data_IF_671427229926
#
_entry.id   IF_671427229926
#
_cell.length_a   1.000
_cell.length_b   1.000
_cell.length_c   1.000
_cell.angle_alpha   90.00
_cell.angle_beta   90.00
_cell.angle_gamma   90.00
#
_symmetry.space_group_name_H-M   'P 1'
#
loop_
_entity.id
_entity.type
_entity.pdbx_description
1 polymer ?
#
# COMPACT_ATOMS: atom_id res chain seq x y z
N UNK A 1 -18.91 -19.40 17.51
CA UNK A 1 -18.26 -20.46 16.50
C UNK A 1 -17.18 -21.27 16.83
N UNK A 2 -16.97 -22.26 16.54
CA UNK A 2 -16.05 -23.05 16.34
C UNK A 2 -15.92 -23.51 15.41
N UNK A 3 -13.87 -22.81 15.33
CA UNK A 3 -13.21 -22.63 14.39
C UNK A 3 -12.71 -24.15 14.16
N UNK A 4 -13.14 -25.30 13.58
CA UNK A 4 -13.04 -26.95 14.02
C UNK A 4 -12.71 -27.19 12.79
N UNK A 5 -12.61 -26.74 11.30
CA UNK A 5 -12.22 -26.92 9.98
C UNK A 5 -11.05 -26.45 9.59
N UNK A 6 -9.78 -26.94 8.97
CA UNK A 6 -9.04 -25.90 8.41
C UNK A 6 -8.99 -26.47 7.17
N UNK A 7 -8.74 -25.67 5.97
CA UNK A 7 -8.70 -25.62 4.42
C UNK A 7 -7.74 -24.63 3.71
N UNK A 8 -6.64 -25.55 3.14
CA UNK A 8 -5.47 -24.52 2.92
C UNK A 8 -5.96 -23.88 1.50
N UNK A 9 -6.41 -22.67 0.72
CA UNK A 9 -6.42 -22.13 0.72
C UNK A 9 -5.56 -21.97 -0.65
N UNK A 10 -4.37 -21.54 0.04
CA UNK A 10 -3.28 -21.54 -1.40
C UNK A 10 -1.78 -21.46 -0.37
N UNK A 11 -0.79 -21.93 -1.16
CA UNK A 11 0.23 -21.72 -0.39
C UNK A 11 1.29 -20.76 -1.07
N UNK A 12 1.94 -19.97 -0.66
CA UNK A 12 2.86 -18.95 -1.16
C UNK A 12 4.28 -19.14 -0.38
N UNK A 13 5.13 -19.64 -1.27
CA UNK A 13 6.51 -19.67 -1.27
C UNK A 13 7.20 -18.60 -0.86
N UNK A 14 7.64 -18.65 0.48
CA UNK A 14 8.47 -17.31 1.46
C UNK A 14 10.20 -17.87 1.38
N UNK A 15 11.04 -16.96 0.71
CA UNK A 15 12.66 -17.52 1.06
C UNK A 15 12.80 -16.16 1.14
N UNK A 16 12.88 -16.09 2.74
CA UNK A 16 13.55 -14.93 3.60
C UNK A 16 14.91 -14.86 3.03
N UNK A 17 15.20 -13.64 2.79
CA UNK A 17 16.94 -12.67 2.80
C UNK A 17 16.58 -11.71 4.14
N UNK A 18 15.37 -10.66 3.83
CA UNK A 18 15.44 -9.66 4.36
C UNK A 18 13.86 -9.56 5.10
N UNK A 19 13.35 -10.30 5.20
CA UNK A 19 11.71 -10.21 6.08
C UNK A 19 10.86 -9.94 5.14
N UNK A 20 10.49 -9.71 3.83
CA UNK A 20 9.52 -9.02 3.53
C UNK A 20 8.55 -10.54 2.60
N UNK A 21 8.03 -10.68 3.46
CA UNK A 21 6.94 -12.52 3.72
C UNK A 21 5.63 -11.70 3.17
N UNK A 22 4.67 -12.31 3.52
CA UNK A 22 3.47 -12.17 3.48
C UNK A 22 2.97 -10.94 4.67
N UNK A 23 2.30 -9.90 4.20
CA UNK A 23 2.46 -8.90 5.01
C UNK A 23 0.71 -8.77 5.47
N UNK A 24 -0.52 -8.37 4.84
CA UNK A 24 -1.54 -8.18 5.15
C UNK A 24 -2.44 -9.03 4.20
N UNK A 25 -3.72 -9.05 4.91
CA UNK A 25 -4.91 -10.07 4.17
C UNK A 25 -6.10 -8.58 4.45
N UNK A 26 -6.86 -8.18 3.45
CA UNK A 26 -7.77 -7.22 3.40
C UNK A 26 -9.03 -7.56 2.45
N UNK A 27 -9.91 -7.48 2.85
CA UNK A 27 -11.44 -7.54 2.36
C UNK A 27 -11.45 -6.38 1.70
N UNK A 28 -11.36 -6.12 0.20
CA UNK A 28 -11.90 -5.22 -1.07
C UNK A 28 -13.48 -4.70 -0.97
N UNK A 29 -13.17 -3.51 -1.50
CA UNK A 29 -14.96 -2.79 -1.86
C UNK A 29 -15.71 -3.99 -2.59
N UNK A 30 -15.43 -4.74 -3.55
CA UNK A 30 -15.34 -5.54 -4.44
C UNK A 30 -16.15 -6.69 -3.56
N UNK A 31 -15.79 -6.97 -2.39
CA UNK A 31 -15.91 -8.48 -1.41
C UNK A 31 -15.10 -9.69 -1.82
N UNK A 32 -13.48 -9.27 -2.70
CA UNK A 32 -12.75 -9.67 -2.92
C UNK A 32 -11.46 -9.84 -1.83
N UNK A 33 -10.98 -10.69 -1.94
CA UNK A 33 -9.64 -10.87 -0.50
C UNK A 33 -8.38 -10.74 -1.06
N UNK A 34 -8.04 -9.57 -0.52
CA UNK A 34 -6.52 -9.09 -1.44
C UNK A 34 -5.22 -9.55 -0.04
N UNK A 35 -4.34 -9.70 -0.89
CA UNK A 35 -3.21 -10.19 -0.03
C UNK A 35 -1.88 -9.40 -0.33
N UNK A 36 -1.30 -8.39 1.03
CA UNK A 36 -0.11 -7.74 0.68
C UNK A 36 0.97 -8.47 0.40
N UNK A 37 2.15 -8.47 -0.25
CA UNK A 37 3.20 -10.03 -0.55
C UNK A 37 4.57 -9.04 -0.59
N UNK A 38 5.29 -9.45 -0.17
CA UNK A 38 6.64 -8.26 -0.46
C UNK A 38 7.74 -9.39 -1.00
N UNK A 39 8.76 -8.90 -1.85
CA UNK A 39 9.68 -9.44 -2.30
C UNK A 39 10.68 -10.49 -1.88
N UNK A 40 10.14 -11.14 -1.05
CA UNK A 40 11.02 -12.00 -0.94
C UNK A 40 10.27 -13.68 -1.14
N UNK A 41 8.71 -13.43 -1.26
CA UNK A 41 7.97 -14.56 -1.80
C UNK A 41 8.10 -14.38 -2.82
N UNK A 42 7.84 -15.71 -3.61
CA UNK A 42 7.64 -15.94 -4.90
C UNK A 42 6.25 -15.65 -5.29
N UNK A 43 5.70 -15.79 -6.86
CA UNK A 43 4.68 -15.60 -7.34
C UNK A 43 4.10 -17.13 -7.63
N UNK A 44 2.77 -17.15 -7.02
CA UNK A 44 2.68 -18.28 -6.53
C UNK A 44 1.97 -19.13 -8.06
N UNK A 45 1.87 -20.25 -7.72
CA UNK A 45 1.20 -21.45 -9.00
C UNK A 45 0.05 -21.51 -9.30
N UNK A 46 -0.40 -21.44 -10.17
CA UNK A 46 -2.26 -21.07 -10.54
C UNK A 46 -2.94 -19.93 -10.41
N UNK A 47 -2.33 -19.03 -10.55
CA UNK A 47 -3.26 -18.06 -10.83
C UNK A 47 -3.23 -18.00 -12.18
N UNK A 48 -4.73 -17.01 -12.47
CA UNK A 48 -4.91 -16.52 -14.12
C UNK A 48 -4.38 -16.16 -14.43
N UNK A 49 -4.43 -16.66 -15.94
CA UNK A 49 -3.23 -16.52 -16.44
C UNK A 49 -3.78 -14.53 -17.32
N UNK A 50 -5.04 -14.70 -17.31
CA UNK A 50 -5.33 -13.34 -17.70
C UNK A 50 -5.14 -12.28 -16.31
N UNK A 51 -4.55 -12.71 -15.27
CA UNK A 51 -4.41 -11.51 -14.52
C UNK A 51 -4.22 -10.18 -14.76
N UNK A 52 -3.77 -8.97 -14.48
CA UNK A 52 -3.86 -7.56 -14.74
C UNK A 52 -2.32 -7.60 -14.59
N UNK A 53 -1.83 -7.70 -13.62
CA UNK A 53 -0.26 -7.95 -13.65
C UNK A 53 0.36 -9.04 -14.21
N UNK A 54 1.02 -8.77 -15.11
CA UNK A 54 1.79 -10.35 -16.07
C UNK A 54 3.38 -10.82 -15.08
N UNK A 55 3.41 -11.60 -14.79
CA UNK A 55 4.85 -12.01 -13.97
C UNK A 55 5.61 -11.49 -15.32
N UNK A 56 6.53 -10.47 -14.42
CA UNK A 56 8.14 -10.01 -15.30
C UNK A 56 8.72 -11.13 -15.69
N UNK A 57 9.24 -12.14 -14.88
CA UNK A 57 9.55 -13.47 -15.46
C UNK A 57 9.93 -13.63 -17.51
N UNK A 58 8.99 -13.11 -17.64
CA UNK A 58 8.96 -12.78 -19.05
C UNK A 58 9.15 -12.00 -19.69
N UNK A 59 9.70 -10.86 -19.01
CA UNK A 59 10.09 -9.31 -19.32
C UNK A 59 11.84 -9.91 -19.72
N UNK A 60 12.55 -9.78 -20.75
CA UNK A 60 13.75 -10.25 -21.30
C UNK A 60 14.30 -8.53 -20.98
N UNK A 61 13.31 -7.54 -21.35
CA UNK A 61 13.74 -6.16 -21.70
C UNK A 61 14.49 -5.48 -20.25
N UNK A 62 14.03 -5.83 -19.22
CA UNK A 62 13.67 -4.90 -18.16
C UNK A 62 15.00 -6.01 -17.21
N UNK A 63 16.20 -5.29 -16.76
CA UNK A 63 17.08 -5.60 -16.29
C UNK A 63 16.83 -5.82 -14.66
N UNK A 64 17.70 -6.78 -14.71
CA UNK A 64 18.01 -7.46 -13.14
C UNK A 64 19.02 -6.52 -12.38
N UNK A 65 18.45 -6.17 -11.05
CA UNK A 65 19.70 -5.50 -10.42
C UNK A 65 20.68 -6.49 -10.36
N UNK A 66 21.74 -6.08 -10.41
CA UNK A 66 23.22 -6.57 -10.16
C UNK A 66 23.25 -7.83 -9.50
N UNK A 67 23.05 -8.06 -8.43
CA UNK A 67 22.84 -8.55 -6.95
C UNK A 67 21.94 -9.93 -7.17
N UNK A 68 21.00 -9.54 -8.05
CA UNK A 68 19.85 -10.84 -7.95
C UNK A 68 20.15 -11.71 -8.53
N UNK A 69 20.91 -11.93 -9.84
CA UNK A 69 21.20 -12.64 -10.60
C UNK A 69 19.53 -13.12 -11.78
N UNK A 70 19.26 -14.08 -11.45
CA UNK A 70 18.27 -14.42 -12.07
C UNK A 70 16.77 -14.68 -10.93
N UNK A 71 16.91 -13.63 -10.38
CA UNK A 71 16.13 -13.44 -9.37
C UNK A 71 14.97 -12.47 -9.86
N UNK A 72 13.97 -12.56 -10.40
CA UNK A 72 12.61 -11.63 -10.34
C UNK A 72 11.89 -11.61 -10.12
N UNK A 73 11.47 -11.70 -8.40
CA UNK A 73 10.73 -11.42 -7.18
C UNK A 73 10.49 -10.14 -7.89
N UNK A 74 9.53 -9.48 -7.04
CA UNK A 74 8.73 -8.48 -6.47
C UNK A 74 7.67 -8.54 -5.70
N UNK A 75 7.35 -7.35 -4.73
CA UNK A 75 6.10 -7.48 -3.95
C UNK A 75 4.94 -7.36 -4.75
N UNK A 76 4.11 -7.86 -4.47
CA UNK A 76 2.91 -8.01 -5.32
C UNK A 76 1.59 -8.00 -4.96
N UNK A 77 0.00 -7.76 -5.26
CA UNK A 77 -0.81 -7.38 -4.90
C UNK A 77 -1.58 -8.75 -5.07
N UNK A 78 -1.91 -9.73 -4.57
CA UNK A 78 -2.77 -10.83 -4.62
C UNK A 78 -4.11 -10.99 -4.52
N UNK A 79 -4.43 -11.40 -5.24
CA UNK A 79 -6.23 -10.89 -5.15
C UNK A 79 -6.80 -12.34 -5.38
N UNK A 80 -8.30 -12.92 -4.30
CA UNK A 80 -9.20 -13.78 -4.75
C UNK A 80 -10.73 -13.75 -4.37
N UNK A 81 -11.26 -14.50 -4.71
CA UNK A 81 -12.75 -14.63 -4.52
C UNK A 81 -12.56 -15.29 -3.04
N UNK A 82 -14.00 -14.90 -2.27
CA UNK A 82 -14.41 -15.55 -1.00
C UNK A 82 -13.63 -17.02 -0.31
N UNK A 83 -13.88 -17.48 -1.64
CA UNK A 83 -13.97 -19.12 -1.61
C UNK A 83 -12.75 -19.61 -1.85
N UNK A 84 -11.61 -18.40 -2.23
CA UNK A 84 -9.91 -18.63 -2.71
C UNK A 84 -9.93 -19.66 -3.93
N UNK A 85 -11.06 -19.69 -4.51
CA UNK A 85 -10.77 -20.27 -5.89
C UNK A 85 -9.85 -19.80 -7.22
N UNK A 86 -10.18 -18.40 -7.40
CA UNK A 86 -10.01 -17.79 -8.34
C UNK A 86 -8.76 -16.78 -7.72
N UNK A 87 -7.51 -16.88 -8.55
CA UNK A 87 -6.75 -16.24 -7.95
C UNK A 87 -6.13 -15.47 -9.05
N UNK A 88 -5.96 -14.15 -8.81
CA UNK A 88 -5.25 -12.76 -10.01
C UNK A 88 -4.20 -12.60 -9.01
N UNK A 89 -3.14 -11.39 -10.00
CA UNK A 89 -1.93 -10.96 -9.45
C UNK A 89 -2.90 -9.59 -10.16
N UNK A 90 -2.75 -8.90 -8.99
CA UNK A 90 -3.54 -7.37 -9.69
C UNK A 90 -2.32 -6.13 -9.47
N UNK A 91 -0.97 -6.05 -8.80
CA UNK A 91 -0.46 -5.56 -9.68
C UNK A 91 1.54 -5.46 -9.01
N UNK A 92 1.93 -5.23 -9.26
CA UNK A 92 3.58 -5.66 -9.24
C UNK A 92 4.54 -4.57 -8.75
N UNK A 93 5.94 -5.16 -8.18
CA UNK A 93 6.84 -4.45 -8.77
C UNK A 93 7.14 -3.34 -7.51
N UNK A 94 6.60 -3.85 -6.45
CA UNK A 94 7.08 -3.05 -4.88
C UNK A 94 8.20 -4.12 -4.52
N UNK A 95 8.44 -3.21 -3.04
CA UNK A 95 9.47 -4.09 -2.24
C UNK A 95 9.41 -4.68 -1.37
N UNK A 96 8.38 -4.11 -0.23
CA UNK A 96 7.69 -4.40 0.72
C UNK A 96 6.77 -3.86 1.23
N UNK A 97 5.72 -3.57 0.72
CA UNK A 97 4.50 -2.89 1.07
C UNK A 97 3.99 -3.63 2.66
N UNK A 98 3.52 -3.17 3.42
CA UNK A 98 2.67 -3.44 4.52
C UNK A 98 1.44 -3.98 4.28
N UNK A 99 0.77 -3.31 4.46
CA UNK A 99 -0.61 -2.85 4.47
C UNK A 99 -1.37 -2.18 2.54
N UNK A 100 -2.79 -2.08 2.44
CA UNK A 100 -3.35 -2.06 1.42
C UNK A 100 -4.82 -1.03 2.59
N UNK A 101 -5.10 0.10 1.49
CA UNK A 101 -6.13 0.54 2.32
C UNK A 101 -6.79 1.19 0.81
N UNK A 102 -8.26 0.96 0.81
CA UNK A 102 -9.57 1.49 -0.17
C UNK A 102 -10.06 3.02 0.01
N UNK A 103 -9.94 3.78 -1.07
CA UNK A 103 -10.67 5.00 -0.31
C UNK A 103 -11.91 4.70 -0.61
N UNK A 104 -13.43 6.03 -0.40
CA UNK A 104 -14.59 5.79 -0.46
C UNK A 104 -14.89 5.38 -2.26
N UNK A 105 -13.80 5.87 -3.31
CA UNK A 105 -14.18 5.66 -4.53
C UNK A 105 -13.92 4.30 -4.95
N UNK A 106 -13.44 3.47 -4.33
CA UNK A 106 -12.56 1.84 -4.53
C UNK A 106 -11.36 2.20 -5.19
N UNK A 107 -10.74 3.01 -4.80
CA UNK A 107 -9.24 3.25 -5.50
C UNK A 107 -8.72 2.56 -4.32
N UNK A 108 -7.29 1.51 -4.51
CA UNK A 108 -6.37 1.41 -3.88
C UNK A 108 -5.19 2.11 -3.82
N UNK A 109 -4.60 1.84 -2.42
CA UNK A 109 -3.41 2.20 -1.89
C UNK A 109 -2.45 1.94 -1.16
N UNK A 110 -1.40 1.95 -1.30
CA UNK A 110 -0.25 0.97 -0.35
C UNK A 110 1.01 1.66 0.03
N UNK A 111 1.21 1.34 1.14
CA UNK A 111 2.68 2.34 1.67
C UNK A 111 3.58 1.78 1.53
N UNK A 112 4.50 1.86 0.48
CA UNK A 112 6.04 0.93 0.32
C UNK A 112 7.17 1.67 0.77
N UNK A 113 8.40 0.30 1.76
CA UNK A 113 9.33 0.20 1.70
C UNK A 113 10.54 1.33 1.33
N UNK A 114 11.54 1.95 1.98
CA UNK A 114 12.69 2.69 1.09
C UNK A 114 13.83 2.06 1.09
N UNK A 115 14.43 2.03 0.04
CA UNK A 115 15.90 1.35 0.07
C UNK A 115 16.90 2.05 0.15
N UNK A 116 17.92 1.72 1.49
CA UNK A 116 19.32 2.56 1.26
C UNK A 116 20.69 2.11 0.45
N UNK A 117 20.40 1.57 -0.84
CA UNK A 117 21.05 1.17 -1.91
C UNK A 117 19.88 0.99 -3.27
N UNK A 118 21.15 1.26 -4.39
CA UNK A 118 20.43 1.14 -5.63
C UNK A 118 21.52 0.90 -6.84
N UNK A 119 21.17 -0.18 -7.36
CA UNK A 119 22.16 -0.99 -8.47
C UNK A 119 23.57 -1.16 -7.78
N UNK A 120 23.70 -1.29 -6.66
CA UNK A 120 24.76 -1.66 -5.57
C UNK A 120 25.28 -0.10 -5.26
N UNK A 121 24.74 0.80 -5.46
CA UNK A 121 25.66 2.05 -5.02
C UNK A 121 24.47 2.36 -3.58
N UNK A 122 25.11 3.36 -3.09
CA UNK A 122 24.42 3.79 -2.06
C UNK A 122 23.50 4.88 -2.11
N UNK A 123 22.42 4.51 -2.86
CA UNK A 123 21.87 5.42 -3.60
C UNK A 123 20.60 5.50 -2.83
N UNK A 124 20.00 6.35 -2.11
CA UNK A 124 18.97 6.19 -1.15
C UNK A 124 17.59 6.82 -2.42
N UNK A 125 16.59 5.27 -2.04
CA UNK A 125 15.07 5.44 -2.59
C UNK A 125 14.46 5.42 -1.40
N UNK A 126 13.25 6.77 -1.61
CA UNK A 126 12.77 7.26 -0.68
C UNK A 126 11.37 6.01 -0.23
N UNK A 127 10.89 5.87 1.28
CA UNK A 127 9.60 5.56 1.27
C UNK A 127 8.28 5.97 0.81
N UNK A 128 7.31 5.49 0.03
CA UNK A 128 6.06 6.11 -0.87
C UNK A 128 4.99 5.52 -0.61
N UNK A 129 3.66 6.42 -0.95
CA UNK A 129 2.96 6.04 -1.75
C UNK A 129 2.40 5.73 -2.61
N UNK A 130 1.76 4.94 -2.95
CA UNK A 130 1.62 4.35 -4.48
C UNK A 130 0.22 4.37 -4.55
N UNK A 131 -0.73 4.84 -5.76
CA UNK A 131 -2.03 4.78 -6.06
C UNK A 131 -1.86 3.16 -6.94
N UNK A 132 -2.53 2.55 -6.32
CA UNK A 132 -2.15 1.09 -6.96
C UNK A 132 -3.67 0.97 -8.31
N UNK A 133 -3.27 0.22 -9.43
CA UNK A 133 -3.80 0.34 -10.18
C UNK A 133 -3.73 -0.79 -10.48
N UNK A 134 -4.68 -1.96 -11.79
CA UNK A 134 -4.52 -3.24 -12.19
C UNK A 134 -3.92 -3.00 -13.48
N UNK A 135 -2.69 -4.17 -13.16
CA UNK A 135 -1.39 -4.27 -14.48
C UNK A 135 -0.67 -3.57 -13.86
N UNK A 136 -0.82 -2.64 -12.99
CA UNK A 136 0.58 -1.19 -12.30
C UNK A 136 1.94 -1.84 -12.07
N UNK A 137 3.05 -1.48 -12.75
CA UNK A 137 4.42 -1.60 -12.16
C UNK A 137 5.16 -0.54 -11.47
N UNK A 138 5.38 -0.95 -10.41
CA UNK A 138 6.31 0.13 -9.44
C UNK A 138 7.49 -0.19 -9.45
N UNK A 139 8.03 -0.66 -10.30
CA UNK A 139 9.41 -0.84 -10.58
C UNK A 139 10.69 -1.35 -9.74
N UNK A 140 9.94 -1.76 -8.58
CA UNK A 140 11.54 -2.91 -7.78
C UNK A 140 11.86 -3.90 -8.14
N UNK A 141 12.44 -4.23 -7.56
CA UNK A 141 13.10 -5.95 -8.30
C UNK A 141 13.82 -6.32 -7.27
N UNK A 142 13.79 -8.02 -6.79
CA UNK A 142 14.33 -8.78 -5.98
C UNK A 142 16.04 -8.17 -5.88
N UNK A 143 16.68 -7.90 -4.64
CA UNK A 143 17.91 -7.16 -4.95
C UNK A 143 17.64 -6.10 -4.47
N UNK A 144 18.89 -5.03 -4.72
CA UNK A 144 18.99 -3.71 -4.95
C UNK A 144 18.78 -2.83 -6.17
N UNK A 145 17.39 -3.24 -6.84
CA UNK A 145 17.12 -2.52 -8.21
C UNK A 145 15.86 -2.16 -8.19
N UNK A 146 15.38 -0.69 -8.55
CA UNK A 146 14.75 0.19 -8.81
C UNK A 146 14.61 0.76 -10.15
N UNK A 147 13.56 0.54 -10.83
CA UNK A 147 13.45 1.08 -11.95
C UNK A 147 13.42 2.77 -12.24
N UNK A 148 13.84 4.04 -12.52
CA UNK A 148 13.58 4.89 -12.40
C UNK A 148 11.93 5.28 -13.26
N UNK A 149 11.41 5.95 -12.45
CA UNK A 149 9.64 7.13 -12.58
C UNK A 149 10.20 7.39 -13.76
N UNK A 150 10.52 7.02 -14.71
CA UNK A 150 10.08 8.15 -16.18
C UNK A 150 10.48 6.99 -17.13
N UNK A 151 10.56 5.77 -16.88
CA UNK A 151 10.07 4.92 -17.92
C UNK A 151 8.98 4.82 -17.60
N UNK A 152 8.20 4.45 -18.61
CA UNK A 152 6.71 4.21 -19.41
C UNK A 152 6.23 3.15 -18.36
N UNK A 153 7.12 2.49 -17.98
CA UNK A 153 6.42 1.23 -17.50
C UNK A 153 6.62 1.20 -16.15
N UNK A 154 7.40 2.22 -15.37
CA UNK A 154 6.97 2.36 -13.93
C UNK A 154 6.25 3.18 -13.33
N UNK A 155 5.45 2.85 -12.76
CA UNK A 155 4.24 4.08 -12.63
C UNK A 155 5.07 5.09 -11.31
N UNK A 156 4.62 6.42 -11.60
CA UNK A 156 5.82 7.22 -10.12
C UNK A 156 4.64 7.13 -8.63
N UNK A 157 5.15 7.38 -7.68
CA UNK A 157 4.36 7.38 -6.38
C UNK A 157 3.65 8.51 -6.54
N UNK A 158 2.32 8.23 -5.53
CA UNK A 158 1.79 9.77 -5.19
C UNK A 158 2.43 10.58 -4.14
N UNK A 159 3.21 9.96 -4.00
CA UNK A 159 3.87 11.24 -2.79
C UNK A 159 5.12 9.80 -2.09
N UNK A 160 6.60 10.58 -1.90
CA UNK A 160 7.83 10.50 -1.32
C UNK A 160 7.31 10.93 0.25
N UNK A 161 7.87 10.02 1.18
CA UNK A 161 7.73 10.65 2.15
C UNK A 161 9.14 10.43 3.16
N UNK A 162 10.68 10.18 2.45
CA UNK A 162 11.52 9.88 2.82
C UNK A 162 12.02 8.86 3.29
N UNK A 163 12.71 8.70 4.52
CA UNK A 163 13.33 7.97 5.59
C UNK A 163 12.20 7.27 6.12
N UNK A 164 12.39 5.92 6.34
CA UNK A 164 10.69 5.40 7.22
C UNK A 164 10.91 3.71 7.28
N UNK A 165 9.93 3.71 8.08
CA UNK A 165 9.44 2.01 8.06
C UNK A 165 7.77 1.74 7.76
N UNK A 166 7.39 1.85 6.62
CA UNK A 166 5.88 1.61 6.38
C UNK A 166 5.35 0.03 7.03
N UNK A 167 4.15 0.53 7.70
CA UNK A 167 3.21 -0.84 8.21
C UNK A 167 1.82 -0.07 7.92
N UNK A 168 0.77 -0.33 9.13
CA UNK A 168 -0.43 -0.04 8.61
C UNK A 168 -0.47 0.93 8.20
N UNK A 169 -1.79 0.72 7.34
CA UNK A 169 -2.78 2.46 6.78
C UNK A 169 -4.05 2.21 6.89
N UNK A 170 -4.60 2.89 7.02
CA UNK A 170 -6.12 3.06 6.98
C UNK A 170 -7.05 4.70 6.31
N UNK A 171 -7.96 4.16 5.47
CA UNK A 171 -8.89 5.91 5.22
C UNK A 171 -9.50 6.01 6.86
N UNK A 172 -9.95 7.50 6.86
CA UNK A 172 -10.43 7.91 8.31
C UNK A 172 -12.52 7.64 7.94
N UNK A 173 -12.73 6.94 6.49
CA UNK A 173 -14.14 7.13 6.40
C UNK A 173 -15.43 6.53 7.76
N UNK A 174 -14.65 5.67 8.08
CA UNK A 174 -15.57 5.07 9.23
C UNK A 174 -14.89 6.02 11.05
N UNK A 175 -14.44 7.23 10.28
CA UNK A 175 -14.03 7.81 11.87
C UNK A 175 -15.33 8.50 12.36
N UNK A 176 -15.74 8.64 13.55
CA UNK A 176 -16.00 9.52 14.26
C UNK A 176 -15.64 11.45 14.47
N UNK A 177 -14.33 11.36 13.90
CA UNK A 177 -13.48 12.48 13.44
C UNK A 177 -14.17 13.88 12.88
N UNK A 178 -13.62 14.90 12.69
CA UNK A 178 -14.45 15.64 11.99
C UNK A 178 -14.07 15.95 10.31
N UNK A 179 -15.25 16.16 9.89
CA UNK A 179 -15.00 16.10 8.15
C UNK A 179 -13.68 15.88 7.58
N UNK A 180 -12.60 17.08 7.82
CA UNK A 180 -10.85 16.99 7.56
C UNK A 180 -10.45 15.59 7.68
N UNK A 181 -10.63 15.07 8.81
CA UNK A 181 -10.20 13.54 9.00
C UNK A 181 -10.47 12.27 8.25
N UNK A 182 -11.94 12.60 8.21
CA UNK A 182 -12.79 11.26 7.60
C UNK A 182 -12.19 11.13 6.56
N UNK A 183 -11.87 12.41 5.51
CA UNK A 183 -11.55 12.32 3.97
C UNK A 183 -9.89 11.68 3.91
N UNK A 184 -9.32 12.04 4.70
CA UNK A 184 -7.80 11.72 5.14
C UNK A 184 -7.53 10.11 4.96
N UNK A 185 -6.26 9.92 4.39
CA UNK A 185 -5.49 8.63 4.75
C UNK A 185 -4.51 8.84 6.11
N UNK A 186 -4.46 7.81 6.91
CA UNK A 186 -3.65 7.53 7.80
C UNK A 186 -2.74 6.61 7.40
N UNK A 187 -1.22 6.81 7.67
CA UNK A 187 0.02 5.94 7.71
C UNK A 187 0.92 5.87 8.72
N UNK A 188 1.01 4.99 9.35
CA UNK A 188 1.91 4.73 9.69
C UNK A 188 3.40 4.48 9.96
N UNK A 189 4.50 5.34 10.57
CA UNK A 189 5.99 5.39 10.07
C UNK A 189 6.52 4.32 11.22
N UNK A 190 7.07 3.18 11.60
CA UNK A 190 7.44 2.80 12.36
C UNK A 190 8.55 3.30 13.07
N UNK A 191 9.74 3.45 11.57
CA UNK A 191 11.15 3.85 12.42
C UNK A 191 10.96 5.32 13.02
N UNK A 192 10.09 6.24 12.09
CA UNK A 192 9.86 7.73 12.80
C UNK A 192 9.31 7.79 14.20
N UNK A 193 8.39 6.58 14.68
CA UNK A 193 7.17 6.89 15.50
C UNK A 193 6.49 7.82 15.20
N UNK A 194 5.62 7.60 14.25
CA UNK A 194 4.91 8.89 14.00
C UNK A 194 3.11 8.30 12.92
N UNK A 195 2.52 8.92 13.12
CA UNK A 195 1.18 8.36 12.17
C UNK A 195 0.81 9.74 11.43
N UNK A 196 0.76 9.75 9.90
CA UNK A 196 0.95 10.92 8.79
C UNK A 196 -0.82 10.89 8.14
N UNK A 197 -0.85 12.01 8.67
CA UNK A 197 -2.38 12.20 7.66
C UNK A 197 -2.24 13.08 6.45
N UNK A 198 -2.68 11.66 5.47
CA UNK A 198 -2.37 12.11 4.27
C UNK A 198 -3.75 12.73 3.09
N UNK A 199 -3.49 13.62 2.79
CA UNK A 199 -4.40 14.20 1.56
C UNK A 199 -4.65 13.75 0.60
N UNK A 200 -5.57 13.16 -0.28
CA UNK A 200 -5.67 12.76 -1.50
C UNK A 200 -6.00 13.95 -2.55
N UNK A 201 -5.01 14.00 -3.39
CA UNK A 201 -5.37 15.43 -4.60
C UNK A 201 -5.73 14.53 -5.64
N UNK A 202 -6.93 14.89 -6.44
CA UNK A 202 -7.03 14.16 -7.59
C UNK A 202 -6.88 14.59 -8.82
N UNK A 203 -5.43 14.10 -9.51
CA UNK A 203 -4.80 14.72 -10.65
C UNK A 203 -4.58 13.63 -12.05
N UNK A 204 -5.63 14.09 -12.75
CA UNK A 204 -6.04 13.25 -14.21
C UNK A 204 -6.60 11.49 -13.83
N UNK A 205 -6.38 10.40 -14.05
CA UNK A 205 -6.56 9.35 -13.43
C UNK A 205 -6.21 8.93 -12.27
N UNK A 206 -5.49 9.73 -11.51
CA UNK A 206 -4.92 8.94 -10.14
C UNK A 206 -4.65 10.46 -9.42
N UNK A 207 -3.85 10.10 -8.32
CA UNK A 207 -3.77 11.33 -7.28
C UNK A 207 -2.27 11.84 -7.19
N UNK A 208 -2.30 13.25 -6.67
CA UNK A 208 -0.86 13.55 -5.74
C UNK A 208 -1.11 13.65 -4.47
N UNK A 209 -0.17 13.69 -3.90
CA UNK A 209 -0.80 13.74 -1.99
C UNK A 209 0.05 14.69 -1.81
N UNK A 210 -0.69 15.39 -0.13
CA UNK A 210 -0.01 15.76 0.72
C UNK A 210 -0.20 15.31 2.23
N UNK A 211 0.85 15.64 3.02
CA UNK A 211 0.59 14.98 4.55
C UNK A 211 1.41 15.82 5.63
N UNK A 212 0.42 15.66 6.25
CA UNK A 212 0.97 16.31 8.19
C UNK A 212 0.79 14.87 9.27
N UNK A 213 1.71 15.36 10.45
CA UNK A 213 1.85 14.63 11.57
C UNK A 213 0.70 15.13 12.27
N UNK A 214 0.35 13.61 12.03
CA UNK A 214 -1.11 13.66 13.10
C UNK A 214 -0.69 13.32 14.22
N UNK A 215 -0.10 12.14 14.82
CA UNK A 215 0.04 11.78 16.05
C UNK A 215 2.03 11.36 16.02
N UNK A 216 3.16 11.49 16.60
CA UNK A 216 4.21 11.21 16.69
C UNK A 216 4.59 11.05 18.52
N UNK A 217 5.14 10.66 18.60
CA UNK A 217 5.98 9.99 20.06
C UNK A 217 7.90 9.59 20.02
N UNK A 218 8.02 9.07 20.99
CA UNK A 218 9.41 8.58 21.26
C UNK A 218 9.04 7.73 22.63
N UNK A 219 9.04 6.50 22.19
CA UNK A 219 8.69 5.64 21.42
C UNK A 219 7.29 5.41 21.08
N UNK A 220 6.98 5.33 19.99
CA UNK A 220 5.89 5.21 18.68
C UNK A 220 5.79 4.28 17.94
N UNK A 221 6.35 3.28 17.65
CA UNK A 221 6.91 2.19 16.90
C UNK A 221 5.27 1.62 16.30
N UNK A 222 4.43 1.86 15.68
CA UNK A 222 2.99 1.96 15.65
C UNK A 222 3.25 0.47 14.39
N UNK A 223 2.75 -0.31 14.85
CA UNK A 223 2.57 -1.94 13.92
C UNK A 223 1.62 -1.71 12.49
N UNK A 224 0.17 -1.46 13.28
CA UNK A 224 -1.02 -1.44 12.81
C UNK A 224 -1.98 -0.36 13.36
N UNK A 225 -3.30 -0.27 12.57
CA UNK A 225 -4.45 0.88 12.67
C UNK A 225 -5.43 0.64 12.55
N UNK A 226 -6.53 0.78 12.80
CA UNK A 226 -7.63 0.40 12.50
C UNK A 226 -8.98 1.20 13.47
N UNK A 227 -10.02 1.88 12.76
CA UNK A 227 -10.68 2.57 13.19
C UNK A 227 -12.51 1.56 13.89
N UNK A 228 -12.72 1.85 15.18
CA UNK A 228 -13.21 1.06 15.77
C UNK A 228 -15.01 1.00 15.42
N UNK A 229 -15.73 0.17 15.50
CA UNK A 229 -16.69 0.56 15.74
C UNK A 229 -17.45 1.97 16.40
N UNK A 230 -17.08 2.13 17.24
CA UNK A 230 -16.96 3.43 17.77
C UNK A 230 -16.48 4.88 17.17
N UNK A 231 -15.87 4.45 16.28
CA UNK A 231 -15.18 5.62 15.41
C UNK A 231 -14.00 6.10 15.92
N UNK A 232 -13.65 5.68 17.13
CA UNK A 232 -11.81 5.85 17.33
C UNK A 232 -11.26 5.05 16.45
N UNK A 233 -9.79 5.92 16.39
CA UNK A 233 -9.06 5.58 15.66
C UNK A 233 -8.08 4.36 17.04
N UNK A 234 -8.08 3.38 16.74
CA UNK A 234 -6.99 2.03 17.82
C UNK A 234 -6.01 1.84 16.62
N UNK A 235 -4.52 1.82 17.49
CA UNK A 235 -3.47 1.03 16.75
C UNK A 235 -2.82 0.96 17.92
N UNK A 236 -1.84 -0.22 17.71
CA UNK A 236 -0.45 -1.19 18.46
C UNK A 236 0.53 -0.78 17.98
N UNK A 237 1.28 -0.58 18.93
CA UNK A 237 2.95 -0.61 18.94
C UNK A 237 3.48 -1.91 19.92
N UNK A 238 5.04 -2.17 18.66
CA UNK A 238 6.14 -2.91 19.15
C UNK A 238 6.70 -3.41 18.08
N UNK A 239 7.35 -4.63 18.13
CA UNK A 239 8.27 -4.76 16.73
C UNK A 239 9.74 -4.89 17.67
N UNK A 240 10.61 -5.41 17.04
CA UNK A 240 12.31 -5.89 17.55
C UNK A 240 12.64 -4.97 19.21
N UNK A 241 11.68 -5.51 19.84
CA UNK A 241 12.08 -5.74 21.42
C UNK A 241 11.60 -4.15 21.62
N UNK A 242 10.57 -3.53 20.89
CA UNK A 242 10.19 -1.61 21.71
C UNK A 242 9.01 -2.44 22.17
N UNK A 243 8.64 -2.07 23.45
CA UNK A 243 7.58 -2.27 24.36
C UNK A 243 6.32 -2.14 23.54
N UNK A 244 5.70 -3.00 23.58
CA UNK A 244 3.74 -2.90 22.95
C UNK A 244 2.79 -2.28 24.00
N UNK A 245 1.97 -2.35 23.54
CA UNK A 245 0.91 -1.53 23.50
C UNK A 245 -0.24 -1.16 22.74
N UNK A 246 -1.82 -1.33 23.10
CA UNK A 246 -2.59 -0.81 22.87
C UNK A 246 -3.35 0.24 22.60
N UNK A 247 -3.41 1.44 21.66
CA UNK A 247 -3.55 2.95 22.08
C UNK A 247 -5.42 3.26 21.52
N UNK A 248 -5.83 4.10 22.26
CA UNK A 248 -7.06 4.55 21.71
C UNK A 248 -6.96 6.30 21.29
N UNK A 249 -7.17 6.80 20.61
CA UNK A 249 -7.24 7.93 19.93
C UNK A 249 -8.72 8.53 19.51
N UNK A 250 -9.85 9.29 20.10
CA UNK A 250 -10.28 9.95 19.83
C UNK A 250 -10.73 11.41 19.78
N UNK A 251 -11.38 12.18 18.80
CA UNK A 251 -11.84 13.58 18.91
C UNK A 251 -12.68 14.05 19.99
N UNK A 252 -11.90 15.32 20.66
CA UNK A 252 -12.47 16.24 21.94
C UNK A 252 -13.72 17.06 21.22
N UNK A 253 -14.83 16.63 21.58
CA UNK A 253 -15.56 18.01 21.16
C UNK A 253 -14.97 19.67 21.22
N UNK A 254 -15.78 20.23 20.53
CA UNK A 254 -15.66 21.56 20.15
C UNK A 254 -14.14 22.09 20.18
N UNK A 255 -13.00 20.99 20.19
CA UNK A 255 -11.55 21.94 19.64
C UNK A 255 -11.88 21.72 17.97
N UNK A 256 -11.26 23.60 17.76
CA UNK A 256 -11.25 24.06 15.39
C UNK A 256 -9.59 23.02 15.68
N UNK A 257 -9.90 22.19 14.73
CA UNK A 257 -8.61 22.42 14.18
C UNK A 257 -8.22 23.15 13.16
N UNK A 258 -6.54 23.19 13.35
CA UNK A 258 -5.93 24.29 12.63
C UNK A 258 -5.80 23.66 11.56
N UNK A 259 -5.83 22.67 11.05
CA UNK A 259 -5.59 21.87 9.90
C UNK A 259 -6.62 22.23 8.98
N UNK A 260 -6.53 22.19 7.65
CA UNK A 260 -6.98 22.71 6.56
C UNK A 260 -6.99 21.47 5.07
N UNK A 261 -7.82 21.05 4.78
CA UNK A 261 -7.60 19.99 3.48
C UNK A 261 -7.31 20.99 2.37
N UNK A 262 -6.93 20.41 1.02
CA UNK A 262 -6.77 20.91 0.21
C UNK A 262 -7.74 21.97 -0.89
N UNK A 263 -8.11 23.07 -0.82
CA UNK A 263 -8.92 23.30 -1.33
C UNK A 263 -8.92 23.27 -2.84
N UNK A 264 -9.46 21.89 -3.54
CA UNK A 264 -9.85 21.47 -4.89
C UNK A 264 -10.44 22.21 -5.62
N UNK A 265 -10.99 22.36 -6.86
CA UNK A 265 -12.14 23.22 -7.25
C UNK A 265 -12.95 22.61 -7.66
N UNK A 266 -14.24 22.56 -7.90
CA UNK A 266 -15.49 22.06 -8.71
C UNK A 266 -15.07 21.20 -9.99
N UNK A 267 -14.37 21.62 -10.56
CA UNK A 267 -13.98 21.29 -12.18
C UNK A 267 -13.10 20.48 -11.71
N UNK A 268 -11.45 20.42 -11.27
CA UNK A 268 -10.24 19.60 -11.14
C UNK A 268 -11.30 18.71 -10.79
N UNK A 269 -12.15 18.49 -10.15
CA UNK A 269 -12.83 17.35 -8.96
C UNK A 269 -13.57 16.91 -10.22
N UNK A 270 -14.57 16.94 -11.23
CA UNK A 270 -14.83 16.59 -12.06
C UNK A 270 -14.16 15.80 -12.99
N UNK A 271 -13.21 16.77 -13.66
CA UNK A 271 -12.17 16.25 -14.81
C UNK A 271 -11.61 15.01 -14.50
N UNK A 272 -11.19 14.84 -12.80
CA UNK A 272 -9.85 14.20 -13.05
C UNK A 272 -11.26 12.19 -12.43
N UNK A 273 -12.91 13.02 -11.72
CA UNK A 273 -13.80 11.78 -12.08
C UNK A 273 -13.41 10.79 -13.59
N UNK A 274 -13.64 12.21 -14.47
CA UNK A 274 -13.79 11.11 -16.17
C UNK A 274 -12.99 10.68 -15.88
N UNK A 275 -11.44 11.44 -16.12
CA UNK A 275 -10.27 10.45 -16.33
C UNK A 275 -10.38 9.15 -15.71
N UNK A 276 -10.45 8.99 -14.23
CA UNK A 276 -10.92 7.74 -13.97
C UNK A 276 -11.83 6.74 -14.04
N UNK A 277 -12.36 7.42 -14.89
CA UNK A 277 -13.82 6.43 -14.80
C UNK A 277 -13.22 6.26 -16.28
N UNK A 278 -12.70 6.81 -17.56
CA UNK A 278 -12.26 6.17 -18.25
C UNK A 278 -10.90 4.98 -18.10
N UNK A 279 -10.37 5.17 -17.27
CA UNK A 279 -9.30 4.46 -16.88
C UNK A 279 -10.17 3.20 -16.02
N UNK A 280 -11.12 3.10 -15.37
CA UNK A 280 -11.31 2.18 -15.07
C UNK A 280 -12.26 0.81 -15.99
N UNK A 281 -12.92 2.10 -17.16
CA UNK A 281 -13.11 1.81 -18.92
C UNK A 281 -12.44 0.74 -19.27
N UNK A 282 -10.56 1.22 -19.49
CA UNK A 282 -9.71 0.53 -19.95
C UNK A 282 -9.36 -0.27 -19.38
N UNK A 283 -9.59 -0.92 -18.05
CA UNK A 283 -8.41 -1.48 -17.23
C UNK A 283 -9.77 -2.97 -17.77
N UNK A 284 -10.75 -2.86 -17.77
CA UNK A 284 -11.61 -4.21 -18.00
C UNK A 284 -10.86 -5.24 -19.50
N UNK A 285 -10.37 -4.55 -20.17
CA UNK A 285 -9.56 -5.17 -21.04
C UNK A 285 -7.91 -5.52 -21.01
N UNK A 286 -7.62 -5.90 -19.44
CA UNK A 286 -6.37 -6.40 -19.19
C UNK A 286 -6.55 -7.89 -18.99
#
# INVERSE_FOLDING_TARGET
DQFDQRQLLKKLDYRSRFGHGHNQIVLGPDQNIYLVVGNDVSFPEGVSPQSPYRNPQNDHLLPNPHDAGQDNRVGYILKTDQDGKKWEIVAGGFRNQVDIAFNPAGEMFTYDADMEWDIGQPWYRPTRINHIIPGGEYGWRWGTGKWPEYYADSLPSTLNTGLGSPTGMVFGTDSSFPPRFQQAMYIADWQNGRILLVDLIPTGATYTCQYEVFLEGGPLNVCDMQFGPDGALYFITGGRGSQSGLYRVTSLSGQKTKSKPPQISKQVLRQAATARQTRRDLEQYL
#
